data_IF_552243972928
#
_entry.id   IF_552243972928
#
_cell.length_a   1.000
_cell.length_b   1.000
_cell.length_c   1.000
_cell.angle_alpha   90.00
_cell.angle_beta   90.00
_cell.angle_gamma   90.00
#
_symmetry.space_group_name_H-M   'P 1'
#
loop_
_entity.id
_entity.type
_entity.pdbx_description
1 polymer ?
#
# COMPACT_ATOMS: atom_id res chain seq x y z
N UNK A 1 -11.21 20.01 24.42
CA UNK A 1 -10.05 18.96 24.66
C UNK A 1 -11.16 17.89 24.79
N UNK A 2 -11.02 17.00 23.42
CA UNK A 2 -11.76 15.61 23.75
C UNK A 2 -10.94 14.32 24.03
N UNK A 3 -11.08 13.88 25.35
CA UNK A 3 -10.56 12.60 25.74
C UNK A 3 -10.56 11.64 24.74
N UNK A 4 -9.52 10.87 24.07
CA UNK A 4 -9.71 9.57 23.18
C UNK A 4 -8.91 8.51 24.09
N UNK A 5 -10.03 7.78 23.95
CA UNK A 5 -9.75 5.98 24.94
C UNK A 5 -8.58 5.55 24.99
N UNK A 6 -8.13 4.78 25.76
CA UNK A 6 -7.58 3.68 26.43
C UNK A 6 -7.28 2.75 25.29
N UNK A 7 -6.16 2.15 24.67
CA UNK A 7 -5.83 1.36 23.32
C UNK A 7 -4.80 1.83 22.89
N UNK A 8 -3.72 0.96 23.25
CA UNK A 8 -2.70 0.81 22.60
C UNK A 8 -1.28 2.14 22.70
N UNK A 9 -0.50 1.88 23.84
CA UNK A 9 0.45 2.79 24.15
C UNK A 9 1.06 3.24 22.54
N UNK A 10 0.82 3.96 21.45
CA UNK A 10 1.82 4.79 20.38
C UNK A 10 2.38 6.12 21.59
N UNK A 11 3.54 5.80 22.19
CA UNK A 11 4.18 7.19 22.91
C UNK A 11 5.38 7.80 21.83
N UNK A 12 4.42 8.20 21.13
CA UNK A 12 4.61 9.09 20.39
C UNK A 12 4.69 10.72 20.54
N UNK A 13 5.74 11.10 21.04
CA UNK A 13 6.14 12.24 21.77
C UNK A 13 6.40 13.48 20.70
N UNK A 14 5.48 14.24 20.24
CA UNK A 14 5.78 15.19 19.17
C UNK A 14 7.17 16.18 19.42
N UNK A 15 7.92 16.15 20.65
CA UNK A 15 9.02 16.95 20.86
C UNK A 15 9.97 16.09 20.81
N UNK A 16 10.24 15.10 20.46
CA UNK A 16 11.02 14.17 20.38
C UNK A 16 12.00 13.98 18.79
N UNK A 17 12.57 13.33 18.40
CA UNK A 17 12.95 13.39 16.80
C UNK A 17 12.39 11.90 16.35
N UNK A 18 11.70 12.63 15.59
CA UNK A 18 10.85 12.01 14.77
C UNK A 18 11.85 10.79 13.67
N UNK A 19 11.55 9.30 13.29
CA UNK A 19 11.56 8.65 12.03
C UNK A 19 10.56 8.82 11.37
N UNK A 20 10.59 8.70 9.85
CA UNK A 20 9.30 8.18 9.17
C UNK A 20 10.11 7.23 8.11
N UNK A 21 9.32 5.87 8.45
CA UNK A 21 9.95 4.89 7.46
C UNK A 21 9.24 4.43 6.64
N UNK A 22 9.30 4.93 5.39
CA UNK A 22 8.09 4.89 4.05
C UNK A 22 8.50 3.12 3.75
N UNK A 23 7.39 2.11 3.49
CA UNK A 23 7.89 1.13 2.61
C UNK A 23 7.21 0.94 1.45
N UNK A 24 7.59 0.65 0.61
CA UNK A 24 6.94 0.42 -0.78
C UNK A 24 7.40 -0.90 -1.37
N UNK A 25 6.13 -1.40 -2.01
CA UNK A 25 6.78 -2.41 -3.15
C UNK A 25 6.69 -2.56 -4.60
N UNK A 26 7.32 -3.44 -5.30
CA UNK A 26 7.08 -3.46 -6.60
C UNK A 26 6.30 -3.86 -7.60
N UNK A 27 5.49 -4.81 -6.59
CA UNK A 27 4.53 -5.61 -6.94
C UNK A 27 3.32 -5.88 -6.61
N UNK A 28 1.98 -6.21 -7.02
CA UNK A 28 1.22 -6.08 -6.33
C UNK A 28 0.93 -7.75 -5.64
N UNK A 29 0.26 -7.97 -4.50
CA UNK A 29 0.39 -9.22 -3.65
C UNK A 29 -0.87 -10.61 -5.38
N UNK A 30 -0.48 -11.17 -5.20
CA UNK A 30 -0.74 -12.36 -5.94
C UNK A 30 -2.51 -12.11 -6.03
N UNK A 31 -3.19 -11.95 -4.60
CA UNK A 31 -4.54 -12.05 -4.49
C UNK A 31 -5.38 -10.85 -5.19
N UNK A 32 -4.46 -9.69 -5.30
CA UNK A 32 -4.63 -8.38 -6.20
C UNK A 32 -4.71 -8.67 -7.86
N UNK A 33 -3.70 -9.60 -8.05
CA UNK A 33 -3.87 -9.92 -9.71
C UNK A 33 -4.99 -10.54 -10.07
N UNK A 34 -4.98 -11.67 -9.28
CA UNK A 34 -5.98 -12.79 -9.65
C UNK A 34 -7.32 -12.01 -9.15
N UNK A 35 -7.81 -11.56 -8.55
CA UNK A 35 -9.19 -10.63 -8.38
C UNK A 35 -9.49 -9.63 -9.48
N UNK A 36 -8.35 -9.13 -10.04
CA UNK A 36 -8.54 -8.39 -11.02
C UNK A 36 -8.69 -8.93 -12.48
N UNK A 37 -8.23 -10.34 -12.69
CA UNK A 37 -8.05 -11.09 -13.50
C UNK A 37 -9.40 -11.68 -13.90
N UNK A 38 -9.85 -12.09 -12.51
CA UNK A 38 -11.14 -12.16 -12.89
C UNK A 38 -12.19 -11.57 -12.44
N UNK A 39 -11.99 -10.19 -12.05
CA UNK A 39 -13.30 -9.20 -12.05
C UNK A 39 -13.18 -9.00 -13.86
N UNK A 40 -12.24 -8.48 -14.68
CA UNK A 40 -12.10 -8.46 -15.78
C UNK A 40 -12.74 -9.34 -16.95
N UNK A 41 -12.60 -10.87 -16.41
CA UNK A 41 -13.36 -11.71 -17.11
C UNK A 41 -14.65 -11.90 -16.89
N UNK A 42 -15.21 -11.29 -15.69
CA UNK A 42 -16.64 -11.11 -15.56
C UNK A 42 -17.26 -10.01 -15.79
N UNK A 43 -16.58 -9.03 -16.34
CA UNK A 43 -16.86 -7.49 -16.36
C UNK A 43 -17.43 -7.67 -17.66
N UNK A 44 -18.92 -6.41 -17.89
CA UNK A 44 -19.66 -6.71 -18.59
C UNK A 44 -19.75 -4.78 -19.25
N UNK A 45 -18.60 -4.81 -20.34
CA UNK A 45 -18.32 -3.45 -20.13
C UNK A 45 -19.85 -2.55 -20.90
N UNK A 46 -20.65 -3.43 -21.46
CA UNK A 46 -22.45 -2.47 -21.90
C UNK A 46 -22.93 -2.60 -21.25
N UNK A 47 -22.85 -3.01 -19.89
CA UNK A 47 -23.77 -2.79 -18.57
C UNK A 47 -22.87 -2.64 -17.49
N UNK A 48 -21.82 -1.88 -17.47
CA UNK A 48 -20.65 -1.68 -16.50
C UNK A 48 -20.93 -2.38 -15.53
N UNK A 49 -21.46 -3.66 -15.41
CA UNK A 49 -21.84 -4.46 -14.08
C UNK A 49 -21.49 -5.70 -14.10
N UNK A 50 -21.10 -6.47 -13.16
CA UNK A 50 -20.63 -7.64 -13.39
C UNK A 50 -21.49 -8.45 -12.02
N UNK A 51 -21.62 -9.85 -11.98
CA UNK A 51 -22.53 -10.35 -11.38
C UNK A 51 -21.39 -10.81 -9.73
N UNK A 52 -22.51 -9.79 -8.79
CA UNK A 52 -21.67 -10.14 -7.61
C UNK A 52 -21.58 -11.55 -6.36
N UNK A 53 -22.59 -12.05 -6.83
CA UNK A 53 -23.21 -13.29 -6.22
C UNK A 53 -21.74 -14.77 -7.25
N UNK A 54 -21.77 -14.26 -8.67
CA UNK A 54 -21.00 -15.41 -9.16
C UNK A 54 -19.49 -14.94 -8.51
N UNK A 55 -19.03 -13.66 -8.97
CA UNK A 55 -17.91 -13.17 -8.74
C UNK A 55 -17.30 -13.80 -7.07
N UNK A 56 -18.46 -13.26 -6.03
CA UNK A 56 -18.22 -13.58 -4.57
C UNK A 56 -18.20 -15.22 -4.41
N UNK A 57 -18.86 -15.69 -5.50
CA UNK A 57 -18.55 -17.61 -5.04
C UNK A 57 -17.16 -17.60 -5.93
N UNK A 58 -16.42 -16.91 -6.76
CA UNK A 58 -15.02 -17.77 -7.27
C UNK A 58 -13.56 -17.00 -6.02
N UNK A 59 -13.95 -15.95 -5.58
CA UNK A 59 -12.93 -15.80 -4.27
C UNK A 59 -12.71 -16.76 -3.28
N UNK A 60 -11.62 -16.83 -3.28
CA UNK A 60 -10.90 -17.74 -2.18
C UNK A 60 -11.64 -17.25 -0.91
N UNK A 61 -11.94 -18.09 -0.27
CA UNK A 61 -11.99 -17.74 1.03
C UNK A 61 -11.30 -16.69 2.02
N UNK A 62 -9.72 -17.21 2.16
CA UNK A 62 -8.66 -16.48 2.33
C UNK A 62 -8.61 -15.14 2.27
N UNK A 63 -8.86 -14.99 0.91
CA UNK A 63 -8.97 -13.50 0.29
C UNK A 63 -10.14 -13.11 0.67
N UNK A 64 -11.42 -13.44 0.91
CA UNK A 64 -12.62 -12.85 0.17
C UNK A 64 -12.51 -11.34 1.58
N UNK A 65 -11.98 -11.05 3.09
CA UNK A 65 -11.84 -10.26 4.23
C UNK A 65 -11.04 -8.86 2.68
N UNK A 66 -10.23 -8.96 2.21
CA UNK A 66 -8.99 -7.97 1.66
C UNK A 66 -9.75 -8.03 0.31
N UNK A 67 -9.89 -8.90 -0.49
CA UNK A 67 -10.46 -8.96 -1.87
C UNK A 67 -12.08 -8.32 -2.04
N UNK A 68 -13.28 -8.73 -0.96
CA UNK A 68 -14.01 -7.88 -0.91
C UNK A 68 -13.79 -6.10 -1.67
N UNK A 69 -13.81 -5.75 -0.23
CA UNK A 69 -13.36 -4.08 -0.44
C UNK A 69 -12.46 -4.00 -1.61
N UNK A 70 -11.41 -4.46 -2.32
CA UNK A 70 -11.04 -4.45 -2.82
C UNK A 70 -11.38 -4.50 -4.51
N UNK A 71 -12.48 -5.35 -4.65
CA UNK A 71 -12.64 -5.70 -5.71
C UNK A 71 -14.43 -4.46 -6.17
N UNK A 72 -15.01 -4.15 -4.73
CA UNK A 72 -15.35 -3.20 -4.75
C UNK A 72 -15.07 -1.82 -5.00
N UNK A 73 -14.06 -1.34 -4.73
CA UNK A 73 -13.49 -0.01 -5.36
C UNK A 73 -12.83 -0.03 -6.50
N UNK A 74 -12.50 -1.35 -7.22
CA UNK A 74 -12.34 -1.15 -8.71
C UNK A 74 -13.65 -0.98 -9.53
N UNK A 75 -14.75 -2.11 -9.15
CA UNK A 75 -16.15 -1.91 -9.57
C UNK A 75 -16.87 -0.15 -9.82
N UNK A 76 -16.26 0.31 -8.65
CA UNK A 76 -16.81 1.54 -8.65
C UNK A 76 -16.21 2.20 -9.40
N UNK A 77 -14.52 2.79 -9.72
CA UNK A 77 -14.28 3.01 -10.63
C UNK A 77 -14.61 3.23 -11.75
N UNK A 78 -14.10 1.65 -11.93
CA UNK A 78 -15.22 1.23 -13.73
C UNK A 78 -16.36 2.25 -14.22
N UNK A 79 -17.37 2.28 -12.86
CA UNK A 79 -18.81 2.33 -13.00
C UNK A 79 -18.74 4.10 -13.13
N UNK A 80 -17.41 4.87 -12.72
CA UNK A 80 -17.18 6.50 -12.55
C UNK A 80 -16.81 6.49 -13.96
N UNK A 81 -16.77 5.97 -14.81
CA UNK A 81 -15.83 5.93 -16.33
C UNK A 81 -15.16 6.04 -16.33
N UNK A 82 -14.21 5.63 -15.45
CA UNK A 82 -12.37 5.14 -15.93
C UNK A 82 -12.14 3.78 -17.09
N UNK A 83 -11.58 3.65 -17.79
CA UNK A 83 -10.99 3.25 -18.90
C UNK A 83 -10.54 2.05 -18.49
N UNK A 84 -11.01 0.52 -18.84
CA UNK A 84 -10.77 -0.60 -18.12
C UNK A 84 -9.33 -0.77 -18.26
N UNK A 85 -8.73 -0.26 -19.44
CA UNK A 85 -7.34 -0.33 -19.18
C UNK A 85 -6.72 0.40 -18.37
N UNK A 86 -7.10 0.96 -17.74
CA UNK A 86 -6.20 2.20 -16.95
C UNK A 86 -6.67 1.51 -15.05
N UNK A 87 -8.00 1.13 -15.28
CA UNK A 87 -8.31 0.26 -13.91
C UNK A 87 -7.16 -1.15 -14.00
N UNK A 88 -7.29 -2.02 -15.03
CA UNK A 88 -7.05 -3.31 -15.05
C UNK A 88 -5.39 -3.20 -15.04
N UNK A 89 -4.49 -2.41 -15.92
CA UNK A 89 -3.37 -2.01 -16.37
C UNK A 89 -2.80 -0.73 -14.93
N UNK A 90 -2.98 -1.84 -13.62
CA UNK A 90 -2.20 -1.24 -12.90
C UNK A 90 -0.81 -1.07 -12.81
N UNK A 91 -0.05 -0.68 -14.08
CA UNK A 91 1.29 -0.04 -13.75
C UNK A 91 1.77 1.25 -13.69
N UNK A 92 2.51 1.40 -12.60
CA UNK A 92 2.45 2.61 -12.66
C UNK A 92 3.58 3.51 -13.42
N UNK A 93 3.25 5.01 -14.15
CA UNK A 93 3.77 5.21 -15.58
C UNK A 93 5.13 6.03 -14.96
N UNK A 94 5.18 5.80 -13.27
CA UNK A 94 6.57 6.66 -13.02
C UNK A 94 7.56 5.54 -11.54
N UNK A 95 8.60 5.90 -12.25
CA UNK A 95 9.34 5.44 -10.81
C UNK A 95 9.00 6.27 -9.51
N UNK A 96 7.93 4.59 -8.99
CA UNK A 96 7.86 5.69 -7.49
C UNK A 96 9.83 5.94 -6.42
N UNK A 97 10.37 4.64 -6.69
CA UNK A 97 11.35 4.71 -5.83
C UNK A 97 12.18 6.26 -6.02
N UNK A 98 12.53 6.87 -7.55
CA UNK A 98 12.85 7.88 -7.55
C UNK A 98 12.20 9.35 -6.94
N UNK A 99 10.85 9.23 -7.12
CA UNK A 99 9.76 10.18 -6.67
C UNK A 99 9.91 9.97 -5.25
N UNK A 100 10.10 9.13 -4.26
CA UNK A 100 10.30 9.01 -3.06
C UNK A 100 12.07 9.40 -2.52
N UNK A 101 12.23 9.15 -3.24
CA UNK A 101 13.99 9.59 -3.22
C UNK A 101 14.33 11.08 -3.27
N UNK A 102 13.62 11.73 -4.53
CA UNK A 102 13.33 13.27 -4.05
C UNK A 102 12.45 13.99 -3.58
N UNK A 103 11.33 13.37 -2.79
CA UNK A 103 10.97 14.30 -1.55
C UNK A 103 11.31 13.84 -0.17
N UNK A 104 12.37 13.68 0.07
CA UNK A 104 13.23 12.78 1.55
C UNK A 104 13.35 14.40 1.94
N UNK A 105 14.10 15.16 1.51
CA UNK A 105 14.64 16.27 1.79
C UNK A 105 13.82 16.91 2.29
N UNK A 106 12.42 17.29 1.32
CA UNK A 106 11.25 18.02 1.82
C UNK A 106 10.63 17.48 2.97
N UNK A 107 10.30 15.97 3.21
CA UNK A 107 9.70 15.85 3.92
C UNK A 107 10.63 15.47 5.23
N UNK A 108 11.57 15.43 5.47
CA UNK A 108 12.56 15.88 6.54
C UNK A 108 12.35 17.19 7.07
N UNK A 109 12.56 18.45 5.91
CA UNK A 109 12.22 20.21 6.73
C UNK A 109 10.90 19.70 7.18
N UNK A 110 9.46 19.63 6.40
CA UNK A 110 7.86 19.91 6.45
C UNK A 110 7.54 19.18 7.74
N UNK A 111 8.65 17.97 7.95
CA UNK A 111 7.53 17.53 9.17
C UNK A 111 8.77 17.02 10.48
N UNK A 112 9.79 18.04 10.19
CA UNK A 112 10.77 17.77 10.98
C UNK A 112 11.20 16.77 11.77
N UNK A 113 11.39 15.88 10.80
CA UNK A 113 12.27 14.33 10.77
C UNK A 113 13.71 14.24 10.48
N UNK A 114 14.04 13.63 12.22
CA UNK A 114 15.50 13.65 12.26
C UNK A 114 15.73 12.42 11.17
N UNK A 115 15.44 11.15 10.94
CA UNK A 115 15.42 10.59 9.79
C UNK A 115 14.21 9.97 9.16
N UNK A 116 14.61 9.92 7.77
CA UNK A 116 13.75 9.24 6.98
C UNK A 116 14.33 7.62 6.17
N UNK A 117 13.93 6.43 6.09
CA UNK A 117 13.99 5.81 5.81
C UNK A 117 13.28 4.99 4.93
N UNK A 118 13.61 4.57 3.35
CA UNK A 118 13.07 4.10 2.51
C UNK A 118 13.02 2.85 2.44
N UNK A 119 12.26 2.05 2.51
CA UNK A 119 12.50 0.38 2.42
C UNK A 119 11.35 -0.35 0.95
N UNK A 120 12.29 -0.68 0.45
CA UNK A 120 11.70 -1.51 -0.86
C UNK A 120 11.31 -2.90 -0.50
N UNK A 121 10.31 -3.22 -0.26
CA UNK A 121 9.82 -4.81 0.29
C UNK A 121 10.04 -5.78 -1.28
N UNK A 122 11.03 -6.36 -0.47
CA UNK A 122 10.96 -8.32 -1.50
C UNK A 122 9.99 -9.17 -1.05
N UNK A 123 9.81 -10.34 -2.26
CA UNK A 123 9.27 -11.24 -2.04
C UNK A 123 9.67 -12.64 -1.17
N UNK A 124 9.13 -12.86 0.13
CA UNK A 124 9.64 -13.53 1.06
C UNK A 124 9.74 -12.64 2.53
N UNK A 125 9.38 -11.02 2.57
CA UNK A 125 9.51 -10.50 3.62
C UNK A 125 10.44 -9.78 4.19
N UNK A 126 11.43 -9.65 3.20
CA UNK A 126 13.05 -9.22 3.23
C UNK A 126 12.84 -7.62 2.87
N UNK A 127 13.36 -6.76 2.94
CA UNK A 127 13.60 -5.43 2.05
C UNK A 127 14.83 -4.76 2.18
N UNK A 128 15.11 -3.86 1.04
CA UNK A 128 16.32 -3.14 0.97
C UNK A 128 15.92 -1.50 1.43
N UNK A 129 17.04 -1.06 2.19
CA UNK A 129 16.74 0.12 2.10
C UNK A 129 17.47 1.06 1.07
N UNK A 130 16.70 2.01 0.50
CA UNK A 130 17.15 2.88 -0.69
C UNK A 130 17.81 3.55 -0.53
N UNK A 131 17.60 4.08 0.68
CA UNK A 131 18.54 5.45 0.87
C UNK A 131 20.25 5.08 1.19
N UNK A 132 20.30 3.74 2.06
CA UNK A 132 21.54 3.51 2.41
C UNK A 132 22.21 2.20 1.60
N UNK A 133 21.38 1.91 1.01
CA UNK A 133 21.33 0.03 0.33
C UNK A 133 21.41 -0.69 1.20
N UNK A 134 21.55 -1.11 2.40
CA UNK A 134 21.07 -1.67 3.37
C UNK A 134 20.29 -2.93 3.28
N UNK A 135 20.39 -4.25 3.36
CA UNK A 135 19.71 -5.28 3.21
C UNK A 135 18.48 -5.40 4.42
N UNK A 136 17.20 -5.66 4.75
CA UNK A 136 16.42 -5.63 5.71
C UNK A 136 15.78 -6.82 5.97
N UNK A 137 16.22 -7.33 7.03
CA UNK A 137 15.71 -8.81 7.34
C UNK A 137 14.38 -8.95 7.90
N UNK A 138 13.54 -9.88 7.70
CA UNK A 138 12.05 -9.98 7.64
C UNK A 138 11.88 -9.93 9.28
N UNK A 139 12.91 -9.68 10.35
CA UNK A 139 12.40 -9.23 11.86
C UNK A 139 12.62 -7.78 11.67
N UNK A 140 13.00 -7.25 10.66
CA UNK A 140 13.38 -5.85 10.77
C UNK A 140 12.72 -5.11 10.53
N UNK A 141 11.14 -5.64 9.48
CA UNK A 141 10.49 -5.14 9.35
C UNK A 141 9.56 -4.64 9.63
N UNK A 142 9.09 -3.21 9.12
CA UNK A 142 8.00 -2.34 10.00
C UNK A 142 6.55 -3.64 10.35
N UNK A 143 6.03 -3.03 10.95
CA UNK A 143 4.83 -4.04 11.59
C UNK A 143 3.64 -3.63 10.11
N UNK A 144 3.78 -2.23 9.41
CA UNK A 144 2.64 -2.22 8.57
C UNK A 144 3.44 -2.45 7.23
N UNK A 145 4.57 -3.24 6.88
CA UNK A 145 5.30 -3.41 5.69
C UNK A 145 4.38 -4.41 4.86
N UNK A 146 3.57 -4.93 5.39
CA UNK A 146 2.16 -5.94 4.46
C UNK A 146 1.39 -4.92 3.80
N UNK A 147 1.10 -3.60 4.08
CA UNK A 147 0.31 -2.80 3.59
C UNK A 147 0.52 -1.81 2.55
N UNK A 148 1.81 -1.83 2.05
CA UNK A 148 2.38 -1.36 1.39
C UNK A 148 2.18 -1.95 -0.52
N UNK A 149 1.48 -1.25 -0.95
CA UNK A 149 1.16 -1.53 -2.57
C UNK A 149 1.65 -0.63 -3.74
N UNK A 150 2.15 -1.28 -4.54
CA UNK A 150 2.50 -0.08 -5.63
C UNK A 150 1.68 1.11 -5.95
N UNK A 151 2.54 2.38 -5.90
CA UNK A 151 2.02 3.90 -5.84
C UNK A 151 0.96 4.14 -4.67
N UNK A 152 0.76 3.41 -3.00
CA UNK A 152 0.29 3.46 -1.95
C UNK A 152 0.91 2.68 -1.10
N UNK A 153 2.40 3.58 -0.67
CA UNK A 153 3.26 2.97 0.18
C UNK A 153 2.45 3.19 1.61
N UNK A 154 3.31 2.32 2.59
CA UNK A 154 2.67 2.06 3.93
C UNK A 154 3.90 3.18 4.47
N UNK A 155 3.12 3.80 5.33
CA UNK A 155 4.11 5.32 6.09
C UNK A 155 3.60 4.38 7.89
N UNK A 156 5.37 4.89 8.67
CA UNK A 156 5.02 4.24 9.96
C UNK A 156 6.19 5.83 10.39
N UNK A 157 5.43 6.07 11.75
CA UNK A 157 6.00 7.18 12.43
C UNK A 157 6.44 6.74 13.83
N UNK A 158 8.05 6.46 14.09
CA UNK A 158 8.40 6.32 15.08
C UNK A 158 9.15 7.64 16.11
N UNK A 159 9.81 7.47 17.15
CA UNK A 159 10.62 8.08 17.91
C UNK A 159 11.39 7.65 17.61
N UNK A 160 12.65 8.33 17.40
CA UNK A 160 13.96 8.46 17.63
C UNK A 160 14.14 8.63 19.08
N UNK A 161 14.95 7.52 19.97
CA UNK A 161 15.91 7.61 21.26
C UNK A 161 16.63 8.72 21.47
#
# INVERSE_FOLDING_TARGET
MRKKAKGKEVAFDPKKAKKLTITMNEKFPAYQEQLTTLLKSMWDPATKSVDDKALNSKIPKADMKKGMPFVQALKKRLQAGEAEADVFERKLAFDETKVLLSMVDYLKRSANLAEVQIIKAQEGGNGTDVVTGAAIDKAAMPANAESALPGSPAFLFANVE
#
